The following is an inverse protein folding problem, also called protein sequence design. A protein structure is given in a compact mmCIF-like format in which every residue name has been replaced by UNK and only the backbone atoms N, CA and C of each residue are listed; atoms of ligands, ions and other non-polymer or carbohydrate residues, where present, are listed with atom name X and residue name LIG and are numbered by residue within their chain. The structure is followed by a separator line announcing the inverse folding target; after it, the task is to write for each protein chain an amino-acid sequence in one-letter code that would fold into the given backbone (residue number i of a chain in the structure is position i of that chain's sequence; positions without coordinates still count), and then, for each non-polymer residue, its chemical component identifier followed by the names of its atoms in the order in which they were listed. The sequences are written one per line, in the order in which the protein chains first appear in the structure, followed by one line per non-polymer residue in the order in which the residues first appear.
data_IF_896428860389
#
_entry.id   IF_896428860389
#
_cell.length_a   1.000
_cell.length_b   1.000
_cell.length_c   1.000
_cell.angle_alpha   90.00
_cell.angle_beta   90.00
_cell.angle_gamma   90.00
#
_symmetry.space_group_name_H-M   'P 1'
#
loop_
_entity.id
_entity.type
_entity.pdbx_description
1 polymer ?
#
# COMPACT_ATOMS: atom_id res chain seq x y z
N UNK A 1 16.45 10.35 10.68
CA UNK A 1 17.81 10.02 11.24
C UNK A 1 18.33 11.93 10.92
N UNK A 2 18.70 12.70 12.67
CA UNK A 2 19.36 13.55 12.88
C UNK A 2 20.32 13.92 11.85
N UNK A 3 21.10 12.94 11.05
CA UNK A 3 22.46 13.55 10.69
C UNK A 3 22.03 13.14 9.07
N UNK A 4 20.96 13.16 8.25
CA UNK A 4 20.74 13.10 7.52
C UNK A 4 20.48 14.35 6.21
N UNK A 5 21.03 13.67 4.90
CA UNK A 5 21.46 15.03 4.13
C UNK A 5 20.14 15.89 3.58
N UNK A 6 18.57 15.02 3.96
CA UNK A 6 17.60 15.83 3.99
C UNK A 6 16.95 17.27 4.48
N UNK A 7 18.09 16.87 6.00
CA UNK A 7 17.45 18.09 7.02
C UNK A 7 18.85 18.87 6.59
N UNK A 8 20.07 18.56 6.29
CA UNK A 8 20.76 19.59 5.84
C UNK A 8 20.21 20.55 4.50
N UNK A 9 19.74 19.74 3.56
CA UNK A 9 19.34 20.90 2.96
C UNK A 9 17.92 21.34 2.88
N UNK A 10 17.20 21.40 3.85
CA UNK A 10 15.81 21.95 4.38
C UNK A 10 16.20 23.40 4.96
N UNK A 11 15.22 24.37 4.66
CA UNK A 11 14.99 25.01 5.52
C UNK A 11 14.33 25.25 6.56
N UNK A 12 13.12 24.42 6.66
CA UNK A 12 12.47 23.83 7.58
C UNK A 12 12.29 22.41 7.36
N UNK A 13 11.79 22.13 8.74
CA UNK A 13 12.02 20.19 9.34
C UNK A 13 10.65 19.96 10.59
N UNK A 14 10.35 19.10 9.96
CA UNK A 14 9.36 18.36 10.95
C UNK A 14 9.55 17.03 11.18
N UNK A 15 9.99 16.63 12.42
CA UNK A 15 10.08 15.48 13.17
C UNK A 15 9.46 14.36 13.49
N UNK A 16 9.53 13.00 12.77
CA UNK A 16 8.04 12.45 13.05
C UNK A 16 9.10 11.08 13.83
N UNK A 17 9.61 11.08 14.61
CA UNK A 17 10.42 9.98 15.83
C UNK A 17 9.50 9.36 15.97
N UNK A 18 8.40 9.86 16.44
CA UNK A 18 7.52 8.88 17.47
C UNK A 18 6.66 8.01 16.47
N UNK A 19 7.06 7.85 14.91
CA UNK A 19 6.64 7.65 13.53
C UNK A 19 7.76 6.42 13.36
N UNK A 20 9.07 6.46 13.68
CA UNK A 20 10.12 5.45 13.31
C UNK A 20 9.53 3.90 13.63
N UNK A 21 10.17 3.03 12.79
CA UNK A 21 9.90 1.45 12.72
C UNK A 21 11.02 1.15 12.90
N UNK A 22 11.13 0.08 13.52
CA UNK A 22 12.22 -0.74 13.30
C UNK A 22 12.18 -1.74 12.51
N UNK A 23 11.09 -2.81 11.83
CA UNK A 23 10.98 -3.38 10.92
C UNK A 23 11.51 -2.69 9.41
N UNK A 24 11.97 -3.46 8.94
CA UNK A 24 12.58 -3.05 7.39
C UNK A 24 11.34 -2.54 6.13
N UNK A 25 10.28 -2.99 6.58
CA UNK A 25 8.96 -3.23 5.71
C UNK A 25 8.18 -1.85 6.76
N UNK A 26 7.92 -1.00 6.37
CA UNK A 26 7.70 0.28 6.77
C UNK A 26 6.36 0.86 6.68
N UNK A 27 5.67 1.02 7.60
CA UNK A 27 3.93 1.34 7.13
C UNK A 27 3.39 2.68 8.45
N UNK A 28 4.15 2.57 9.70
CA UNK A 28 3.19 3.75 9.75
C UNK A 28 4.10 5.06 10.05
N UNK A 29 5.64 5.22 9.12
CA UNK A 29 6.19 6.16 8.96
C UNK A 29 5.66 7.31 7.99
N UNK A 30 5.81 6.08 7.09
CA UNK A 30 4.87 6.24 5.35
C UNK A 30 3.32 7.06 5.41
N UNK A 31 2.28 6.43 6.23
CA UNK A 31 1.26 7.06 6.16
C UNK A 31 1.33 7.70 7.19
N UNK A 32 2.26 8.28 8.47
CA UNK A 32 2.13 9.53 9.13
C UNK A 32 2.47 10.55 8.36
N UNK A 33 3.57 9.94 7.83
CA UNK A 33 4.21 11.56 6.21
C UNK A 33 2.84 11.53 5.65
N UNK A 34 2.12 10.92 5.25
CA UNK A 34 1.24 11.25 4.01
C UNK A 34 0.18 12.07 4.77
N UNK A 35 -0.51 11.58 6.24
CA UNK A 35 -0.97 12.30 6.69
C UNK A 35 -0.55 13.89 7.50
N UNK A 36 0.51 13.62 7.81
CA UNK A 36 0.70 15.09 7.59
C UNK A 36 0.65 16.42 6.51
N UNK A 37 0.68 15.60 5.64
CA UNK A 37 0.77 16.38 3.99
C UNK A 37 -0.91 16.33 4.02
N UNK A 38 -1.35 16.01 3.89
CA UNK A 38 -3.20 16.32 3.98
C UNK A 38 -3.03 17.25 4.98
N UNK A 39 -2.82 16.59 6.22
CA UNK A 39 -2.95 18.01 7.00
C UNK A 39 -2.77 19.35 6.77
N UNK A 40 -0.79 19.41 6.16
CA UNK A 40 -0.69 20.75 5.69
C UNK A 40 -1.12 21.43 4.31
N UNK A 41 -2.06 20.86 4.05
CA UNK A 41 -3.14 20.87 2.44
C UNK A 41 -4.60 21.74 3.40
N UNK A 42 -4.70 21.06 5.14
CA UNK A 42 -5.98 21.96 5.59
C UNK A 42 -6.77 20.37 5.09
N UNK A 43 -6.28 19.70 5.42
CA UNK A 43 -7.78 18.48 5.48
C UNK A 43 -7.86 17.98 6.73
N UNK A 44 -9.34 18.14 6.63
CA UNK A 44 -9.66 17.34 8.66
C UNK A 44 -9.61 16.14 8.63
N UNK A 45 -8.26 15.63 9.48
CA UNK A 45 -8.09 14.00 9.47
C UNK A 45 -8.67 13.36 10.12
N UNK A 46 -9.99 13.78 10.96
CA UNK A 46 -10.67 13.30 11.98
C UNK A 46 -11.57 12.12 11.13
N UNK A 47 -12.04 12.92 10.05
CA UNK A 47 -12.63 11.37 9.42
C UNK A 47 -11.76 10.00 9.02
N UNK A 48 -10.59 10.37 8.76
CA UNK A 48 -9.33 9.94 8.34
C UNK A 48 -8.79 8.31 9.32
N UNK A 49 -8.90 9.26 10.19
CA UNK A 49 -8.79 8.42 11.53
C UNK A 49 -9.68 7.10 11.97
N UNK A 50 -10.52 8.16 12.01
CA UNK A 50 -12.01 6.98 11.98
C UNK A 50 -12.13 5.63 11.37
N UNK A 51 -12.00 6.35 9.91
CA UNK A 51 -12.03 4.99 8.73
C UNK A 51 -10.68 4.22 9.02
N UNK A 52 -9.38 4.57 9.45
CA UNK A 52 -8.36 3.54 9.62
C UNK A 52 -8.47 2.97 10.76
N UNK A 53 -9.18 3.62 11.97
CA UNK A 53 -9.44 2.69 13.42
C UNK A 53 -10.68 1.38 13.19
N UNK A 54 -11.52 1.88 11.64
CA UNK A 54 -12.31 0.43 11.57
C UNK A 54 -11.68 -0.21 10.25
N UNK A 55 -10.86 0.16 9.27
CA UNK A 55 -10.03 -0.87 9.02
C UNK A 55 -9.29 -1.87 9.69
N UNK A 56 -8.21 -0.79 10.57
CA UNK A 56 -7.83 -2.50 11.78
C UNK A 56 -8.54 -2.95 12.71
N UNK A 57 -10.35 -2.37 12.76
CA UNK A 57 -11.18 -3.74 13.68
C UNK A 57 -11.65 -4.44 12.59
N UNK A 58 -12.03 -4.10 10.90
CA UNK A 58 -12.88 -5.21 10.38
C UNK A 58 -11.92 -6.74 9.95
N UNK A 59 -12.97 -7.73 9.59
CA UNK A 59 -12.45 -8.67 8.64
C UNK A 59 -11.70 -8.20 7.37
N UNK A 60 -10.87 -9.11 7.09
CA UNK A 60 -10.41 -9.23 6.06
C UNK A 60 -11.76 -9.75 4.53
N UNK A 61 -11.93 -9.10 3.65
CA UNK A 61 -12.57 -9.28 2.77
C UNK A 61 -12.27 -11.02 2.23
N UNK A 62 -13.28 -11.96 2.40
CA UNK A 62 -13.68 -13.41 2.36
C UNK A 62 -13.11 -13.87 0.95
N UNK A 63 -12.40 -14.62 1.10
CA UNK A 63 -11.44 -15.54 -0.33
C UNK A 63 -10.03 -14.84 -0.72
N UNK A 64 -9.95 -13.35 -0.10
CA UNK A 64 -8.42 -12.42 0.03
C UNK A 64 -7.57 -13.39 0.42
N UNK A 65 -7.57 -14.21 1.19
CA UNK A 65 -6.04 -15.41 1.39
C UNK A 65 -5.88 -15.82 0.20
N UNK A 66 -6.45 -16.65 -0.43
CA UNK A 66 -6.83 -17.77 -1.50
C UNK A 66 -6.06 -16.88 -2.64
N UNK A 67 -5.82 -15.55 -2.37
CA UNK A 67 -5.46 -15.55 -3.99
C UNK A 67 -4.22 -15.47 -4.19
N UNK A 68 -3.62 -15.82 -5.72
CA UNK A 68 -2.26 -15.68 -5.81
C UNK A 68 -1.73 -14.94 -6.42
N UNK A 69 -2.82 -13.76 -6.87
CA UNK A 69 -1.86 -12.56 -7.61
C UNK A 69 -2.66 -11.91 -6.97
N UNK A 70 -2.22 -10.23 -6.91
CA UNK A 70 -3.17 -8.95 -6.29
C UNK A 70 -2.56 -7.58 -7.55
N UNK A 71 -3.67 -7.02 -7.39
CA UNK A 71 -3.61 -5.75 -8.30
C UNK A 71 -4.44 -4.69 -7.59
N UNK A 72 -3.33 -3.66 -7.50
CA UNK A 72 -4.16 -2.47 -6.92
C UNK A 72 -4.09 -1.53 -7.88
N UNK A 73 -5.49 -0.66 -7.89
CA UNK A 73 -6.01 0.25 -8.91
C UNK A 73 -5.84 1.77 -8.18
N UNK A 74 -4.97 3.33 -8.45
CA UNK A 74 -5.50 4.45 -8.16
C UNK A 74 -5.63 5.05 -9.12
N UNK A 75 -6.40 6.44 -8.61
CA UNK A 75 -6.47 7.45 -9.94
C UNK A 75 -5.90 8.89 -8.74
N UNK A 76 -5.68 9.61 -9.97
CA UNK A 76 -5.02 10.84 -9.41
C UNK A 76 -3.50 10.29 -8.66
N UNK A 77 -3.57 11.01 -7.06
CA UNK A 77 -2.71 10.86 -5.60
C UNK A 77 -2.77 9.60 -5.70
N UNK A 78 -3.45 8.95 -5.42
CA UNK A 78 -3.94 7.68 -4.89
C UNK A 78 -3.43 6.36 -5.73
N UNK A 79 -2.78 6.60 -6.86
CA UNK A 79 -1.54 6.02 -7.72
C UNK A 79 -0.35 5.65 -7.20
N UNK A 80 -0.13 6.38 -6.16
CA UNK A 80 0.56 6.37 -5.11
C UNK A 80 0.60 5.11 -3.66
N UNK A 81 -0.70 5.48 -3.31
CA UNK A 81 -1.06 4.37 -2.64
C UNK A 81 -1.21 2.97 -3.13
N UNK A 82 -1.55 2.63 -4.46
CA UNK A 82 -1.74 1.65 -4.93
C UNK A 82 -0.53 1.11 -5.32
N UNK A 83 0.57 1.76 -5.39
CA UNK A 83 2.27 1.38 -5.47
C UNK A 83 2.88 1.22 -4.15
N UNK A 84 2.32 1.60 -2.86
CA UNK A 84 2.66 1.05 -2.13
C UNK A 84 2.07 -0.35 -1.48
N UNK A 85 0.83 -0.11 -1.72
CA UNK A 85 0.05 -1.10 -1.39
C UNK A 85 0.92 -2.46 -1.87
N UNK A 86 0.79 -2.49 -4.02
CA UNK A 86 2.09 -3.50 -4.29
C UNK A 86 3.04 -3.80 -3.48
N UNK A 87 3.50 -2.68 -2.90
CA UNK A 87 5.08 -3.10 -2.69
C UNK A 87 4.92 -3.73 -1.12
N UNK A 88 3.92 -3.67 -0.30
CA UNK A 88 4.17 -4.05 0.81
C UNK A 88 4.01 -5.37 0.59
N UNK A 89 3.12 -5.94 -0.03
CA UNK A 89 2.55 -7.37 -0.57
C UNK A 89 4.25 -8.25 -0.29
N UNK A 90 4.64 -7.83 -1.37
CA UNK A 90 5.98 -8.04 -2.27
C UNK A 90 6.81 -7.77 -1.39
N UNK A 91 7.35 -7.11 -0.20
CA UNK A 91 8.07 -6.89 0.87
C UNK A 91 7.71 -7.97 1.71
N UNK A 92 6.58 -7.74 2.70
CA UNK A 92 6.12 -8.41 4.00
C UNK A 92 5.74 -9.61 3.32
N UNK A 93 5.08 -10.50 2.87
CA UNK A 93 4.90 -11.65 2.39
C UNK A 93 4.86 -12.32 0.93
N UNK A 94 5.71 -12.05 0.31
CA UNK A 94 6.58 -12.23 -0.98
C UNK A 94 5.57 -12.77 -2.62
N UNK A 95 4.38 -11.92 -2.23
CA UNK A 95 2.88 -11.91 -3.01
C UNK A 95 3.30 -11.78 -4.67
N UNK A 96 2.86 -12.14 -5.47
CA UNK A 96 2.74 -11.75 -6.84
C UNK A 96 1.97 -10.04 -6.90
N UNK A 97 2.14 -9.17 -6.77
CA UNK A 97 2.06 -7.88 -6.71
C UNK A 97 1.74 -7.17 -7.40
N UNK A 98 1.03 -6.17 -7.98
CA UNK A 98 1.21 -4.75 -9.23
C UNK A 98 0.30 -3.82 -8.81
N UNK A 99 0.04 -2.77 -9.67
CA UNK A 99 -0.43 -1.83 -9.27
C UNK A 99 -0.36 -0.71 -10.58
N UNK A 100 -1.71 -0.09 -10.92
CA UNK A 100 -1.64 0.86 -12.17
C UNK A 100 -2.75 1.77 -11.93
N UNK A 101 -2.25 3.07 -12.75
CA UNK A 101 -2.98 3.98 -12.46
C UNK A 101 -4.84 3.24 -13.49
N UNK A 102 -6.03 3.41 -12.71
CA UNK A 102 -7.11 2.43 -13.13
C UNK A 102 -7.78 2.35 -14.69
N UNK A 103 -7.48 3.26 -14.90
CA UNK A 103 -7.53 3.31 -16.55
C UNK A 103 -6.40 2.85 -17.14
N UNK A 104 -5.37 2.74 -16.61
CA UNK A 104 -4.59 2.24 -17.57
C UNK A 104 -4.89 0.67 -17.72
N UNK A 105 -5.21 0.23 -16.26
CA UNK A 105 -5.43 -1.52 -16.27
C UNK A 105 -5.84 -2.16 -17.41
N UNK A 106 -6.54 -1.29 -18.13
CA UNK A 106 -7.80 -2.29 -19.08
C UNK A 106 -6.76 -2.29 -20.85
N UNK A 107 -5.89 -1.53 -20.71
CA UNK A 107 -4.97 -1.81 -21.66
C UNK A 107 -3.58 -2.70 -21.85
N UNK A 108 -4.18 -3.97 -21.33
CA UNK A 108 -3.13 -5.00 -21.06
C UNK A 108 -2.79 -5.70 -19.84
N UNK A 109 -2.65 -5.20 -18.60
CA UNK A 109 -2.42 -5.73 -17.86
C UNK A 109 -3.78 -6.05 -17.14
N UNK A 110 -5.10 -5.90 -17.37
CA UNK A 110 -6.29 -6.81 -16.81
C UNK A 110 -6.27 -8.19 -17.71
N UNK A 111 -5.37 -8.23 -18.61
CA UNK A 111 -5.55 -9.74 -19.58
C UNK A 111 -4.58 -10.65 -18.91
N UNK A 112 -3.77 -11.05 -17.63
CA UNK A 112 -3.79 -12.00 -16.52
C UNK A 112 -4.37 -12.04 -15.46
N UNK A 113 -5.45 -11.53 -14.97
CA UNK A 113 -6.47 -11.81 -14.35
C UNK A 113 -7.26 -13.06 -14.18
N UNK A 114 -7.46 -13.71 -13.77
CA UNK A 114 -8.08 -14.93 -13.70
C UNK A 114 -8.55 -15.12 -12.36
N UNK A 115 -9.52 -16.43 -12.11
CA UNK A 115 -10.01 -16.67 -10.42
C UNK A 115 -9.20 -16.34 -9.38
N UNK A 116 -8.19 -16.95 -9.77
CA UNK A 116 -7.09 -16.57 -8.69
C UNK A 116 -6.44 -15.00 -8.03
N UNK A 117 -6.71 -14.37 -9.26
CA UNK A 117 -6.77 -12.82 -9.16
C UNK A 117 -7.54 -11.92 -7.68
N UNK A 118 -7.07 -10.69 -7.22
CA UNK A 118 -7.79 -9.81 -6.52
C UNK A 118 -7.27 -8.93 -7.33
N UNK A 119 -8.64 -7.67 -7.87
CA UNK A 119 -7.95 -6.34 -7.83
C UNK A 119 -9.00 -5.53 -6.84
N UNK A 120 -7.75 -4.65 -5.98
CA UNK A 120 -7.89 -3.68 -5.15
C UNK A 120 -8.08 -2.40 -5.79
N UNK A 121 -9.51 -1.67 -5.52
CA UNK A 121 -9.61 0.05 -6.12
C UNK A 121 -9.05 0.88 -4.82
N UNK A 122 -8.34 1.70 -4.87
CA UNK A 122 -8.19 2.35 -3.28
C UNK A 122 -8.89 3.56 -3.83
N UNK A 123 -9.74 3.85 -5.09
CA UNK A 123 -10.72 5.09 -5.25
C UNK A 123 -12.15 4.20 -5.90
N UNK A 124 -13.12 5.22 -5.48
CA UNK A 124 -14.39 4.94 -6.45
C UNK A 124 -13.89 4.47 -7.75
N UNK A 125 -14.46 3.29 -8.69
CA UNK A 125 -13.36 3.71 -9.94
C UNK A 125 -14.46 3.95 -10.64
N UNK A 126 -14.50 4.30 -12.75
CA UNK A 126 -15.52 4.61 -13.41
C UNK A 126 -16.45 3.15 -12.85
N UNK A 127 -17.90 3.35 -13.01
CA UNK A 127 -18.81 2.41 -13.01
C UNK A 127 -18.46 1.05 -13.67
N UNK A 128 -18.47 1.60 -15.10
CA UNK A 128 -17.97 0.02 -15.85
C UNK A 128 -17.01 -0.61 -15.04
N UNK A 129 -15.79 0.01 -14.86
CA UNK A 129 -14.67 -0.81 -14.55
C UNK A 129 -14.42 -2.17 -13.92
N UNK A 130 -15.60 -1.90 -12.94
CA UNK A 130 -15.20 -3.43 -11.70
C UNK A 130 -16.27 -4.19 -12.45
N UNK A 131 -17.21 -4.43 -13.20
CA UNK A 131 -17.64 -5.26 -14.00
C UNK A 131 -16.52 -5.64 -15.03
N UNK A 132 -16.03 -5.03 -15.95
CA UNK A 132 -15.00 -5.67 -16.57
C UNK A 132 -14.27 -6.34 -15.84
N UNK A 133 -13.64 -6.25 -14.92
CA UNK A 133 -12.62 -7.08 -14.07
C UNK A 133 -13.27 -8.03 -13.31
N UNK A 134 -14.43 -7.81 -13.37
CA UNK A 134 -15.31 -9.22 -12.56
C UNK A 134 -15.25 -10.46 -13.81
N UNK A 135 -15.54 -9.83 -15.05
CA UNK A 135 -15.83 -10.69 -16.18
C UNK A 135 -14.26 -11.61 -16.10
N UNK A 136 -13.42 -11.56 -15.27
CA UNK A 136 -12.06 -12.00 -15.57
C UNK A 136 -12.30 -13.05 -14.70
N UNK A 137 -13.54 -13.42 -13.70
CA UNK A 137 -13.80 -13.89 -12.79
C UNK A 137 -12.70 -14.08 -11.36
N UNK A 138 -11.85 -12.73 -11.28
CA UNK A 138 -10.76 -12.18 -10.86
C UNK A 138 -12.10 -11.50 -9.14
N UNK A 139 -11.75 -11.63 -8.07
CA UNK A 139 -12.01 -10.92 -6.60
C UNK A 139 -11.81 -9.55 -6.71
N UNK A 140 -12.76 -8.92 -6.89
CA UNK A 140 -12.94 -7.30 -6.99
C UNK A 140 -13.43 -6.51 -5.64
N UNK A 141 -12.44 -5.75 -5.25
CA UNK A 141 -12.67 -5.39 -3.98
C UNK A 141 -12.77 -3.72 -4.36
N UNK A 142 -13.96 -2.84 -4.10
CA UNK A 142 -13.85 -1.53 -3.90
C UNK A 142 -13.84 -0.56 -2.72
N UNK A 143 -13.16 0.58 -2.37
CA UNK A 143 -13.21 1.01 -1.53
C UNK A 143 -14.46 1.29 -0.58
N UNK A 144 -14.32 1.31 0.95
CA UNK A 144 -15.35 1.58 1.29
C UNK A 144 -15.02 2.93 2.27
N UNK A 145 -14.14 3.80 2.46
CA UNK A 145 -13.66 4.34 2.98
C UNK A 145 -12.66 5.60 2.37
N UNK A 146 -11.98 6.40 2.83
CA UNK A 146 -10.87 6.66 3.08
C UNK A 146 -9.47 6.27 1.98
N UNK A 147 -8.97 6.48 1.56
CA UNK A 147 -7.56 5.43 0.54
C UNK A 147 -6.75 5.53 1.42
N UNK A 148 -6.26 6.39 2.61
CA UNK A 148 -5.38 5.72 3.74
C UNK A 148 -5.98 4.75 4.54
N UNK A 149 -7.01 4.57 4.49
CA UNK A 149 -8.10 3.36 5.20
C UNK A 149 -7.87 2.16 4.83
N UNK A 150 -7.84 1.96 3.07
CA UNK A 150 -7.52 1.13 1.85
C UNK A 150 -6.65 0.13 2.17
N UNK A 151 -5.43 1.83 2.25
CA UNK A 151 -4.11 1.29 2.24
C UNK A 151 -3.91 0.25 3.74
N UNK A 152 -4.20 0.58 4.68
CA UNK A 152 -4.27 -0.27 6.30
C UNK A 152 -4.87 -1.50 6.05
N UNK A 153 -5.65 -1.71 5.52
CA UNK A 153 -6.19 -3.26 4.77
C UNK A 153 -5.43 -3.75 4.18
N UNK A 154 -4.64 -3.70 3.08
CA UNK A 154 -3.66 -3.82 2.54
C UNK A 154 -2.36 -4.23 3.47
N UNK A 155 -2.10 -3.35 4.27
CA UNK A 155 -0.47 -3.82 5.49
C UNK A 155 -1.64 -5.18 6.71
N UNK A 156 -2.43 -4.78 6.83
CA UNK A 156 -3.41 -6.57 7.47
C UNK A 156 -3.22 -7.25 6.86
N UNK A 157 -3.60 -7.49 5.49
CA UNK A 157 -3.53 -8.87 4.58
C UNK A 157 -2.03 -8.91 4.41
N UNK A 158 -0.97 -8.21 4.24
CA UNK A 158 0.33 -8.30 4.25
C UNK A 158 0.69 -8.92 5.22
N UNK A 159 0.17 -8.86 6.65
CA UNK A 159 0.66 -9.44 7.42
C UNK A 159 -0.18 -10.89 7.94
N UNK A 160 -1.07 -11.37 7.52
CA UNK A 160 -2.23 -12.30 7.70
C UNK A 160 -1.48 -13.37 6.40
N UNK A 161 -0.85 -12.78 5.36
CA UNK A 161 -0.68 -14.00 4.37
C UNK A 161 0.99 -13.79 4.57
N UNK A 162 1.77 -13.20 5.20
CA UNK A 162 3.01 -13.76 6.06
C UNK A 162 2.70 -14.80 6.60
N UNK A 163 1.77 -14.56 7.56
CA UNK A 163 1.52 -15.68 8.72
C UNK A 163 0.86 -17.21 8.21
N UNK A 164 0.40 -16.75 7.29
CA UNK A 164 -0.22 -17.54 6.41
C UNK A 164 0.62 -18.63 5.68
N UNK A 165 1.82 -17.74 5.56
CA UNK A 165 3.24 -18.77 4.31
C UNK A 165 4.37 -19.32 5.65
N UNK A 166 4.16 -18.87 6.90
CA UNK A 166 5.06 -18.76 7.58
C UNK A 166 6.13 -18.20 7.45
N UNK A 167 5.97 -16.42 6.95
CA UNK A 167 6.97 -15.46 7.27
C UNK A 167 6.94 -14.64 8.23
N UNK A 168 8.60 -13.79 8.20
CA UNK A 168 8.63 -12.85 9.13
C UNK A 168 8.28 -11.38 8.70
N UNK A 169 7.42 -10.50 8.63
CA UNK A 169 6.84 -9.76 7.58
C UNK A 169 8.17 -8.38 7.92
N UNK A 170 8.84 -8.74 9.73
CA UNK A 170 9.69 -7.85 9.79
C UNK A 170 10.80 -8.21 9.55
N UNK A 171 11.42 -9.03 9.28
CA UNK A 171 12.24 -9.56 9.07
C UNK A 171 12.46 -10.12 7.25
N UNK A 172 12.47 -9.45 6.05
CA UNK A 172 11.76 -9.90 4.43
C UNK A 172 13.68 -10.36 4.64
N UNK A 173 13.22 -11.32 3.46
CA UNK A 173 13.97 -11.70 2.21
C UNK A 173 14.60 -10.79 1.58
N UNK A 174 15.83 -10.71 1.19
CA UNK A 174 16.53 -9.90 0.42
C UNK A 174 16.36 -8.58 0.29
N UNK A 175 15.94 -7.90 1.62
CA UNK A 175 15.81 -6.55 1.65
C UNK A 175 16.86 -6.28 3.26
N UNK A 176 16.99 -4.77 3.46
CA UNK A 176 17.88 -4.31 4.30
C UNK A 176 17.03 -2.81 4.63
N UNK A 177 16.74 -2.36 5.84
CA UNK A 177 16.64 -1.08 6.03
C UNK A 177 16.87 -0.36 4.95
N UNK A 178 18.62 0.28 4.89
CA UNK A 178 19.12 1.29 3.85
C UNK A 178 20.64 0.47 2.87
N UNK A 179 19.78 0.81 2.20
CA UNK A 179 21.10 0.74 0.95
C UNK A 179 21.57 1.56 0.87
N UNK A 180 23.46 1.05 1.54
CA UNK A 180 24.19 2.05 1.26
C UNK A 180 25.26 2.24 0.05
N UNK A 181 25.09 2.95 -0.88
CA UNK A 181 25.82 2.90 -2.39
C UNK A 181 27.48 3.36 -1.90
N UNK A 182 28.02 2.15 -2.36
CA UNK A 182 29.66 2.16 -2.02
C UNK A 182 29.97 3.76 -2.84
N UNK A 183 30.79 4.45 -1.62
CA UNK A 183 31.52 5.63 -1.88
C UNK A 183 32.20 5.04 -3.18
N UNK A 184 31.87 6.28 -4.56
CA UNK A 184 32.72 5.95 -5.63
C UNK A 184 34.16 6.03 -5.64
N UNK A 185 35.32 5.88 -6.25
CA UNK A 185 36.13 6.24 -6.42
C UNK A 185 36.54 7.07 -6.81
N UNK A 186 37.07 8.25 -6.15
CA UNK A 186 37.21 9.56 -7.28
C UNK A 186 38.49 9.50 -8.10
#
# INVERSE_FOLDING_TARGET
DPASAVLEAADQTIVLDFADEQAVVQTRFATTTLALLRASLGQDLEPVVAAAEQALAADLPAGLLDRAQFTFLGSGWTVGLANEAALKLREACLAWAESYPAMEYRHGPIGIADARSAVWFLTPPPAFLPEEVAATDALVLTPTGDPMAELVKVQRLSVALAAAKGLDPDRPRNLSRSVILPSQPG
#
